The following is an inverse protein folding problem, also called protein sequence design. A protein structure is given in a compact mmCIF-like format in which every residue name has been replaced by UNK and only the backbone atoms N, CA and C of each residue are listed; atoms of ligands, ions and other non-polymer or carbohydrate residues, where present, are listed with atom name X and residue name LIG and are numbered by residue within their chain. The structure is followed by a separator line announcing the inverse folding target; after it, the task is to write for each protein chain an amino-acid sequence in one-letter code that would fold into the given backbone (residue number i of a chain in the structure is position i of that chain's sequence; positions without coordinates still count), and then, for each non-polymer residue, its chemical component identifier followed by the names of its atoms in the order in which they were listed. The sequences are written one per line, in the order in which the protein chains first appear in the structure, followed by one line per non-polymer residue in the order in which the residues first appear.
data_IF_550184454548
#
_entry.id   IF_550184454548
#
_cell.length_a   1.000
_cell.length_b   1.000
_cell.length_c   1.000
_cell.angle_alpha   90.00
_cell.angle_beta   90.00
_cell.angle_gamma   90.00
#
_symmetry.space_group_name_H-M   'P 1'
#
loop_
_entity.id
_entity.type
_entity.pdbx_description
1 polymer ?
#
# COMPACT_ATOMS: atom_id res chain seq x y z
N UNK A 1 -7.94 -25.58 21.27
CA UNK A 1 -6.80 -25.25 20.00
C UNK A 1 -7.09 -26.87 19.32
N UNK A 2 -7.81 -26.25 17.46
CA UNK A 2 -6.85 -27.43 16.64
C UNK A 2 -5.95 -26.86 16.10
N UNK A 3 -4.99 -27.84 16.16
CA UNK A 3 -3.84 -27.35 15.32
C UNK A 3 -4.17 -28.28 13.97
N UNK A 4 -4.60 -27.47 12.87
CA UNK A 4 -4.45 -27.82 11.55
C UNK A 4 -3.27 -28.21 10.97
N UNK A 5 -3.57 -29.41 11.14
CA UNK A 5 -2.14 -30.29 10.38
C UNK A 5 -2.33 -29.79 8.48
N UNK A 6 -1.84 -29.14 7.81
CA UNK A 6 -1.95 -29.11 6.69
C UNK A 6 -0.90 -30.57 6.11
N UNK A 7 -1.74 -31.24 5.62
CA UNK A 7 -1.21 -32.64 5.23
C UNK A 7 -0.49 -32.22 3.19
N UNK A 8 0.29 -32.51 3.63
CA UNK A 8 1.22 -32.46 1.92
C UNK A 8 0.56 -33.95 1.48
N UNK A 9 -0.53 -34.03 0.15
CA UNK A 9 -0.37 -35.44 -0.50
C UNK A 9 0.60 -35.36 -1.65
N UNK A 10 1.81 -36.12 -1.63
CA UNK A 10 2.41 -36.32 -2.66
C UNK A 10 1.72 -36.47 -4.13
N UNK A 11 1.67 -36.16 -5.18
CA UNK A 11 1.14 -36.32 -6.58
C UNK A 11 0.01 -35.32 -6.92
N UNK A 12 -0.58 -34.47 -5.71
CA UNK A 12 -1.57 -33.40 -6.30
C UNK A 12 -0.58 -32.05 -6.96
N UNK A 13 -1.54 -32.25 -8.48
CA UNK A 13 -0.33 -30.90 -8.81
C UNK A 13 -0.98 -29.19 -8.29
N UNK A 14 0.27 -28.56 -8.69
CA UNK A 14 0.12 -27.06 -8.01
C UNK A 14 -1.23 -26.31 -8.32
N UNK A 15 -2.21 -26.99 -9.36
CA UNK A 15 -3.33 -26.34 -9.95
C UNK A 15 -4.75 -26.32 -9.00
N UNK A 16 -4.52 -27.54 -7.85
CA UNK A 16 -5.58 -28.01 -6.67
C UNK A 16 -4.94 -27.29 -5.42
N UNK A 17 -3.82 -26.55 -5.74
CA UNK A 17 -3.66 -25.62 -3.81
C UNK A 17 -4.08 -24.42 -4.07
N UNK A 18 -4.00 -24.03 -5.76
CA UNK A 18 -4.43 -22.30 -5.99
C UNK A 18 -6.02 -21.89 -5.61
N UNK A 19 -6.67 -23.44 -6.30
CA UNK A 19 -8.23 -23.29 -5.86
C UNK A 19 -8.47 -22.95 -4.40
N UNK A 20 -7.65 -24.03 -2.97
CA UNK A 20 -8.30 -24.27 -2.25
C UNK A 20 -8.30 -22.67 -1.44
N UNK A 21 -7.11 -22.03 -1.93
CA UNK A 21 -6.81 -20.53 -1.48
C UNK A 21 -7.99 -19.41 -2.15
N UNK A 22 -8.66 -19.53 -3.04
CA UNK A 22 -9.68 -18.84 -3.70
C UNK A 22 -11.22 -18.68 -2.66
N UNK A 23 -10.94 -19.76 -2.13
CA UNK A 23 -12.93 -19.96 -1.65
C UNK A 23 -12.42 -19.78 0.13
N UNK A 24 -11.05 -19.29 0.66
CA UNK A 24 -10.89 -19.24 2.01
C UNK A 24 -10.57 -18.03 2.40
N UNK A 25 -11.79 -16.52 2.42
CA UNK A 25 -10.95 -15.65 2.79
C UNK A 25 -10.46 -15.82 3.91
N UNK A 26 -9.03 -15.97 3.93
CA UNK A 26 -7.67 -15.74 4.98
C UNK A 26 -8.03 -14.76 5.05
N UNK A 27 -7.92 -14.43 7.11
CA UNK A 27 -7.57 -13.04 7.48
C UNK A 27 -6.13 -12.68 7.13
N UNK A 28 -5.88 -11.96 6.39
CA UNK A 28 -4.78 -11.51 5.67
C UNK A 28 -3.72 -10.84 6.95
N UNK A 29 -4.65 -10.28 7.55
CA UNK A 29 -4.12 -9.35 9.09
C UNK A 29 -4.14 -9.96 10.26
N UNK A 30 -2.85 -10.97 10.16
CA UNK A 30 -2.54 -11.51 11.64
C UNK A 30 -1.48 -11.13 12.71
N UNK A 31 -1.23 -11.91 13.44
CA UNK A 31 -0.24 -11.62 13.80
C UNK A 31 0.89 -12.94 13.67
N UNK A 32 2.27 -12.72 14.25
CA UNK A 32 3.13 -13.23 13.60
C UNK A 32 3.40 -14.72 13.61
N UNK A 33 2.09 -15.45 14.98
CA UNK A 33 2.35 -16.41 14.85
C UNK A 33 1.66 -17.53 13.95
N UNK A 34 0.58 -16.28 12.80
CA UNK A 34 0.12 -17.25 12.31
C UNK A 34 0.78 -17.51 11.17
N UNK A 35 1.64 -16.90 10.69
CA UNK A 35 2.72 -16.86 9.60
C UNK A 35 3.95 -18.02 10.19
N UNK A 36 3.90 -18.64 11.13
CA UNK A 36 5.09 -19.86 11.62
C UNK A 36 5.06 -20.97 10.56
N UNK A 37 4.10 -21.36 9.51
CA UNK A 37 3.86 -22.00 8.69
C UNK A 37 4.65 -21.99 7.35
N UNK A 38 4.56 -20.38 7.36
CA UNK A 38 5.17 -20.08 5.68
C UNK A 38 6.54 -19.67 5.97
N UNK A 39 7.38 -19.76 7.22
CA UNK A 39 8.45 -19.69 7.02
C UNK A 39 9.48 -20.92 6.88
N UNK A 40 8.97 -21.83 6.91
CA UNK A 40 9.36 -22.88 6.27
C UNK A 40 9.10 -23.10 4.99
N UNK A 41 8.24 -22.74 4.53
CA UNK A 41 7.67 -22.95 2.97
C UNK A 41 9.30 -22.52 2.20
N UNK A 42 9.72 -21.60 2.54
CA UNK A 42 10.65 -20.80 1.68
C UNK A 42 12.03 -21.85 1.24
N UNK A 43 11.94 -21.87 0.11
CA UNK A 43 12.69 -23.19 -1.18
C UNK A 43 14.00 -22.41 -1.32
N UNK A 44 14.43 -20.81 -0.32
CA UNK A 44 16.01 -20.55 -0.23
C UNK A 44 16.05 -20.30 -2.28
N UNK A 45 15.48 -20.85 -3.24
CA UNK A 45 15.57 -20.60 -4.66
C UNK A 45 16.03 -19.28 -4.85
N UNK A 46 16.47 -18.13 -4.62
CA UNK A 46 17.19 -16.77 -4.45
C UNK A 46 16.74 -15.54 -5.75
N UNK A 47 14.93 -16.40 -6.19
CA UNK A 47 14.60 -15.34 -7.04
C UNK A 47 13.68 -14.53 -6.59
N UNK A 48 13.84 -13.87 -5.35
CA UNK A 48 13.33 -12.62 -4.55
C UNK A 48 14.75 -11.69 -4.26
N UNK A 49 15.81 -12.43 -5.22
CA UNK A 49 17.23 -11.51 -5.40
C UNK A 49 17.49 -10.99 -6.49
N UNK A 50 17.31 -11.86 -7.08
CA UNK A 50 17.61 -12.00 -8.65
C UNK A 50 16.99 -12.73 -9.52
N UNK A 51 16.45 -11.68 -10.63
CA UNK A 51 15.37 -13.12 -11.91
C UNK A 51 16.36 -13.13 -12.95
N UNK A 52 16.53 -14.09 -14.04
CA UNK A 52 16.78 -14.54 -15.17
C UNK A 52 15.98 -13.52 -15.82
N UNK A 53 16.01 -12.88 -16.93
CA UNK A 53 15.15 -12.10 -17.94
C UNK A 53 15.93 -11.49 -19.13
N UNK A 54 15.41 -12.18 -20.30
CA UNK A 54 15.73 -11.79 -21.70
C UNK A 54 17.63 -11.75 -21.62
N UNK A 55 18.03 -12.83 -21.33
CA UNK A 55 19.75 -13.07 -21.69
C UNK A 55 20.37 -12.34 -20.38
N UNK A 56 20.07 -11.71 -19.23
CA UNK A 56 20.45 -11.43 -17.87
C UNK A 56 20.01 -11.70 -16.98
N UNK A 57 21.27 -11.42 -15.53
CA UNK A 57 20.47 -11.71 -14.42
C UNK A 57 19.66 -10.21 -13.89
N UNK A 58 18.58 -9.77 -13.75
CA UNK A 58 18.28 -8.69 -13.53
C UNK A 58 18.09 -8.60 -11.98
N UNK A 59 18.02 -7.45 -11.03
CA UNK A 59 18.16 -7.11 -9.88
C UNK A 59 16.94 -7.29 -9.46
N UNK A 60 16.42 -7.48 -8.26
CA UNK A 60 15.14 -7.58 -7.74
C UNK A 60 14.62 -6.66 -6.24
N UNK A 61 15.45 -6.57 -5.23
CA UNK A 61 15.18 -6.27 -4.21
C UNK A 61 16.46 -5.25 -3.92
N UNK A 62 15.59 -3.68 -3.87
CA UNK A 62 16.16 -2.56 -3.54
C UNK A 62 16.74 -2.91 -2.22
N UNK A 63 16.29 -2.98 -1.28
CA UNK A 63 16.79 -3.68 0.43
C UNK A 63 18.15 -4.20 0.69
N UNK A 64 17.98 -6.00 -0.30
CA UNK A 64 19.09 -6.55 -0.62
C UNK A 64 20.59 -6.09 -1.84
N UNK A 65 20.56 -4.85 -2.07
CA UNK A 65 21.15 -4.26 -3.06
C UNK A 65 22.04 -2.90 -2.04
N UNK A 66 21.43 -2.47 -1.50
CA UNK A 66 21.76 -1.77 -0.56
C UNK A 66 22.67 -2.13 0.60
N UNK A 67 21.79 -3.25 1.24
CA UNK A 67 22.73 -3.93 2.63
C UNK A 67 23.55 -5.19 2.08
N UNK A 68 23.71 -5.57 0.63
CA UNK A 68 25.02 -6.38 0.07
C UNK A 68 24.77 -7.71 0.71
N UNK A 69 23.72 -8.23 1.84
CA UNK A 69 23.86 -9.75 2.38
C UNK A 69 22.35 -10.01 2.55
N UNK A 70 22.12 -11.16 2.70
CA UNK A 70 21.34 -12.15 2.78
C UNK A 70 20.17 -11.45 3.51
N UNK A 71 20.70 -11.64 4.74
CA UNK A 71 19.71 -10.99 5.59
C UNK A 71 18.31 -9.55 5.30
N UNK A 72 18.97 -9.07 4.57
CA UNK A 72 18.65 -8.06 3.43
C UNK A 72 17.05 -8.24 2.10
N UNK A 73 17.31 -9.42 2.13
CA UNK A 73 16.39 -9.91 0.97
C UNK A 73 15.20 -10.83 1.49
N UNK A 74 14.00 -10.70 0.99
CA UNK A 74 13.11 -11.71 1.20
C UNK A 74 13.08 -12.87 2.16
N UNK A 75 13.92 -13.79 1.32
CA UNK A 75 14.62 -15.06 2.31
C UNK A 75 15.18 -15.02 3.09
N UNK A 76 16.29 -14.37 3.67
CA UNK A 76 16.97 -13.93 4.51
C UNK A 76 15.94 -13.44 5.96
N UNK A 77 15.14 -12.41 5.62
CA UNK A 77 14.03 -11.81 6.08
C UNK A 77 13.06 -13.03 6.95
N UNK A 78 12.80 -13.80 6.10
CA UNK A 78 11.77 -14.83 6.21
C UNK A 78 12.87 -15.81 7.76
N UNK A 79 14.16 -16.04 7.20
CA UNK A 79 15.01 -17.03 8.03
C UNK A 79 14.66 -16.00 9.27
N UNK A 80 15.25 -14.81 9.59
CA UNK A 80 15.18 -14.11 10.65
C UNK A 80 13.96 -13.98 11.45
N UNK A 81 12.72 -14.12 10.82
CA UNK A 81 11.56 -14.17 11.57
C UNK A 81 11.30 -15.05 12.11
N UNK A 82 11.62 -16.40 11.22
CA UNK A 82 11.55 -17.59 11.91
C UNK A 82 12.16 -17.90 13.09
N UNK A 83 13.50 -17.46 13.28
CA UNK A 83 14.54 -17.68 14.27
C UNK A 83 14.28 -16.41 15.87
N UNK A 84 13.03 -15.52 15.92
CA UNK A 84 12.41 -14.80 16.07
C UNK A 84 11.45 -15.77 16.97
N UNK A 85 11.08 -15.87 16.58
CA UNK A 85 9.01 -16.77 16.51
C UNK A 85 9.91 -18.18 17.56
N UNK A 86 11.12 -18.36 17.16
CA UNK A 86 11.30 -19.57 18.07
C UNK A 86 12.49 -19.59 18.95
N UNK A 87 12.78 -18.14 19.38
CA UNK A 87 13.29 -17.71 20.59
C UNK A 87 15.15 -18.01 20.06
N UNK A 88 15.32 -18.27 19.05
CA UNK A 88 16.62 -18.49 18.67
C UNK A 88 17.79 -17.15 18.47
N UNK A 89 16.90 -15.69 18.14
CA UNK A 89 17.12 -14.85 18.21
C UNK A 89 16.39 -13.47 19.18
N UNK A 90 17.27 -12.76 19.49
CA UNK A 90 16.44 -11.56 20.28
C UNK A 90 16.40 -10.47 19.37
N UNK A 91 15.57 -9.81 19.59
CA UNK A 91 15.20 -8.38 19.10
C UNK A 91 16.19 -7.46 19.63
N UNK A 92 16.95 -6.88 18.87
CA UNK A 92 17.87 -5.61 18.54
C UNK A 92 17.81 -4.84 17.29
N UNK A 93 18.32 -3.65 17.80
CA UNK A 93 18.20 -2.11 16.82
C UNK A 93 18.92 -2.73 15.37
N UNK A 94 19.66 -3.28 15.13
CA UNK A 94 20.52 -3.59 14.28
C UNK A 94 19.08 -4.83 13.14
N UNK A 95 19.02 -5.38 14.19
CA UNK A 95 18.03 -6.61 13.52
C UNK A 95 16.74 -5.76 12.88
N UNK A 96 16.16 -4.56 13.86
CA UNK A 96 14.71 -3.70 13.29
C UNK A 96 15.14 -3.45 12.32
N UNK A 97 16.97 -3.02 12.04
CA UNK A 97 17.09 -1.66 10.72
C UNK A 97 16.87 -2.72 9.73
N UNK A 98 17.12 -3.96 9.55
CA UNK A 98 17.08 -5.13 8.29
C UNK A 98 15.62 -4.95 8.22
N UNK A 99 14.38 -4.67 9.11
CA UNK A 99 12.86 -4.77 8.62
C UNK A 99 12.74 -3.43 8.01
N UNK A 100 13.09 -2.96 9.10
CA UNK A 100 12.92 -1.12 8.36
C UNK A 100 13.32 -0.26 7.11
N UNK A 101 14.43 -0.51 6.45
CA UNK A 101 15.19 -0.90 5.42
C UNK A 101 14.46 -1.37 3.68
N UNK A 102 13.19 -2.22 4.42
CA UNK A 102 12.95 -3.13 3.51
C UNK A 102 11.50 -1.73 3.00
N UNK A 103 12.01 -1.41 1.40
CA UNK A 103 10.39 -0.05 1.10
C UNK A 103 9.14 -1.33 1.11
N UNK A 104 9.12 -2.30 1.61
CA UNK A 104 8.08 -3.10 0.89
C UNK A 104 7.15 -3.38 -0.11
N UNK A 105 8.28 -2.75 -1.37
CA UNK A 105 7.62 -2.46 -2.43
C UNK A 105 6.80 -3.74 -3.10
N UNK A 106 7.05 -4.90 -2.67
CA UNK A 106 6.45 -6.46 -3.37
C UNK A 106 7.22 -7.02 -4.56
N UNK A 107 8.23 -6.49 -4.82
CA UNK A 107 8.92 -6.82 -6.26
C UNK A 107 9.64 -8.59 -5.99
N UNK A 108 10.03 -8.89 -4.81
CA UNK A 108 10.10 -10.12 -4.48
C UNK A 108 9.15 -10.64 -4.42
N UNK A 109 7.71 -10.63 -3.83
CA UNK A 109 6.63 -11.24 -3.84
C UNK A 109 6.35 -11.26 -5.34
N UNK A 110 6.14 -10.92 -6.44
CA UNK A 110 5.93 -10.87 -7.61
C UNK A 110 6.78 -12.11 -8.11
N UNK A 111 8.20 -12.32 -8.17
CA UNK A 111 9.08 -13.29 -8.25
C UNK A 111 8.83 -14.42 -7.35
N UNK A 112 7.89 -15.04 -6.65
CA UNK A 112 8.09 -15.55 -5.88
C UNK A 112 7.32 -17.08 -6.52
N UNK A 113 8.01 -18.19 -6.39
CA UNK A 113 6.83 -18.75 -6.67
C UNK A 113 6.36 -19.82 -5.32
N UNK A 114 6.21 -19.84 -4.73
CA UNK A 114 5.68 -19.90 -3.54
C UNK A 114 4.81 -19.51 -2.94
N UNK A 115 3.32 -20.34 -3.26
CA UNK A 115 1.73 -19.38 -3.21
C UNK A 115 1.85 -18.49 -1.93
N UNK A 116 2.14 -19.14 -0.83
CA UNK A 116 1.89 -18.89 0.80
C UNK A 116 2.61 -17.49 1.25
N UNK A 117 3.96 -17.39 0.50
CA UNK A 117 4.90 -16.54 0.39
C UNK A 117 4.46 -15.20 -0.50
N UNK A 118 3.84 -15.80 -1.62
CA UNK A 118 3.41 -14.67 -2.73
C UNK A 118 2.40 -13.69 -2.10
N UNK A 119 1.11 -14.96 -1.26
CA UNK A 119 -0.14 -14.36 -0.73
C UNK A 119 0.12 -13.01 0.27
N UNK A 120 1.31 -13.83 1.41
CA UNK A 120 1.35 -13.04 2.99
C UNK A 120 2.71 -12.12 3.25
N UNK A 121 3.36 -12.08 2.24
CA UNK A 121 4.91 -12.26 2.77
C UNK A 121 4.72 -10.29 3.13
N UNK A 122 3.63 -9.48 2.33
CA UNK A 122 3.20 -8.04 2.81
C UNK A 122 2.89 -7.66 4.13
N UNK A 123 2.07 -8.60 4.50
CA UNK A 123 1.42 -8.40 5.50
C UNK A 123 2.60 -9.01 6.49
N UNK A 124 2.92 -9.89 6.84
CA UNK A 124 4.09 -10.48 7.46
C UNK A 124 5.54 -9.57 7.33
N UNK A 125 5.49 -8.55 6.35
CA UNK A 125 7.03 -7.98 6.95
C UNK A 125 6.25 -6.24 7.43
N UNK A 126 5.02 -6.31 7.28
CA UNK A 126 4.78 -4.83 8.20
C UNK A 126 3.87 -5.96 9.61
N UNK A 127 3.84 -7.04 9.91
CA UNK A 127 3.58 -7.27 11.44
C UNK A 127 5.29 -7.54 12.02
N UNK A 128 6.29 -7.93 10.78
CA UNK A 128 7.52 -7.67 11.69
C UNK A 128 8.38 -5.99 12.52
N UNK A 129 7.42 -5.20 11.82
CA UNK A 129 7.30 -4.00 12.26
C UNK A 129 6.55 -3.85 13.05
N UNK A 130 5.50 -3.91 13.12
CA UNK A 130 4.21 -3.51 14.55
C UNK A 130 5.13 -4.65 16.03
N UNK A 131 6.12 -5.75 15.49
CA UNK A 131 6.41 -6.42 16.55
C UNK A 131 7.64 -5.65 17.01
N UNK A 132 8.34 -4.98 16.37
CA UNK A 132 9.85 -4.35 16.55
C UNK A 132 9.03 -2.72 16.99
N UNK A 133 8.09 -2.08 16.69
CA UNK A 133 7.48 -1.43 17.63
C UNK A 133 7.16 -1.63 19.11
N UNK A 134 6.79 -2.82 19.32
CA UNK A 134 5.67 -3.32 20.31
C UNK A 134 7.27 -3.93 21.44
N UNK A 135 8.14 -4.33 20.84
CA UNK A 135 9.37 -4.60 21.79
C UNK A 135 10.26 -3.16 21.98
N UNK A 136 9.60 -2.46 21.60
CA UNK A 136 11.05 -1.01 21.85
C UNK A 136 11.68 -0.66 21.08
N UNK A 137 11.89 -1.68 19.60
CA UNK A 137 13.14 -1.49 18.67
C UNK A 137 12.46 -0.42 17.16
N UNK A 138 11.50 -0.44 17.80
CA UNK A 138 10.93 0.32 16.03
C UNK A 138 9.77 1.61 17.03
N UNK A 139 9.52 2.82 15.94
CA UNK A 139 9.95 3.14 14.71
C UNK A 139 11.20 3.70 14.62
N UNK A 140 12.16 3.72 13.98
CA UNK A 140 13.62 4.69 13.57
C UNK A 140 13.21 5.79 14.33
N UNK A 141 14.03 6.63 14.71
CA UNK A 141 14.11 8.46 14.74
C UNK A 141 13.45 8.95 13.84
N UNK A 142 13.85 8.94 12.47
CA UNK A 142 13.33 9.91 11.71
C UNK A 142 11.88 9.72 11.60
N UNK A 143 11.47 8.24 11.80
CA UNK A 143 9.73 7.58 11.41
C UNK A 143 9.35 8.17 12.39
N UNK A 144 9.59 8.41 13.73
CA UNK A 144 8.80 7.97 14.86
C UNK A 144 8.69 10.50 15.10
N UNK A 145 9.51 11.05 14.44
CA UNK A 145 9.33 11.96 14.33
C UNK A 145 8.17 12.59 13.36
N UNK A 146 8.73 12.31 12.10
CA UNK A 146 7.57 12.11 11.36
C UNK A 146 6.04 11.59 11.75
N UNK A 147 5.95 10.89 12.22
CA UNK A 147 4.72 10.14 12.78
C UNK A 147 3.90 11.72 13.74
N UNK A 148 4.90 11.99 14.63
CA UNK A 148 4.65 13.40 15.36
C UNK A 148 4.12 14.20 14.57
N UNK A 149 4.58 14.59 13.58
CA UNK A 149 3.85 15.61 12.23
C UNK A 149 2.57 15.52 12.59
N UNK A 150 2.49 14.29 11.87
CA UNK A 150 1.13 13.86 11.17
C UNK A 150 0.14 14.04 12.26
N UNK A 151 0.52 13.38 13.64
CA UNK A 151 -0.66 13.60 14.81
C UNK A 151 -0.88 14.42 15.28
N UNK A 152 0.34 15.89 15.22
CA UNK A 152 -0.07 17.04 15.51
C UNK A 152 -0.48 17.80 14.23
N UNK A 153 0.16 17.90 13.49
CA UNK A 153 -0.10 18.94 12.31
C UNK A 153 -1.30 17.86 10.98
N UNK A 154 -1.78 17.31 11.14
CA UNK A 154 -2.48 15.80 10.20
C UNK A 154 -2.08 15.69 8.53
N UNK A 155 -0.31 16.14 8.97
CA UNK A 155 0.07 15.73 7.82
C UNK A 155 1.63 15.64 7.89
N UNK A 156 2.71 14.70 7.00
CA UNK A 156 3.82 14.28 7.69
C UNK A 156 5.17 15.44 7.01
N UNK A 157 4.70 17.38 6.65
CA UNK A 157 5.48 17.58 6.29
C UNK A 157 5.17 19.08 7.23
N UNK A 158 4.56 18.76 8.49
CA UNK A 158 4.67 20.41 9.16
C UNK A 158 4.09 21.47 8.71
N UNK A 159 3.12 21.64 7.83
CA UNK A 159 2.35 22.40 6.48
C UNK A 159 1.69 22.78 7.66
N UNK A 160 0.94 24.00 7.33
CA UNK A 160 -0.49 24.37 8.37
C UNK A 160 -1.41 23.78 7.24
N UNK A 161 -2.72 23.21 8.31
CA UNK A 161 -3.65 22.87 7.82
C UNK A 161 -4.79 23.81 7.14
N UNK A 162 -4.80 24.62 7.43
CA UNK A 162 -5.07 25.86 6.39
C UNK A 162 -4.42 26.16 4.75
N UNK A 163 -3.97 26.20 4.72
CA UNK A 163 -2.57 25.90 3.18
C UNK A 163 -3.14 24.73 2.84
N UNK A 164 -3.68 23.73 3.01
CA UNK A 164 -4.29 22.43 2.42
C UNK A 164 -4.81 22.67 0.92
N UNK A 165 -5.58 23.77 0.91
CA UNK A 165 -6.65 23.56 -0.15
C UNK A 165 -5.94 24.96 -1.36
N UNK A 166 -4.79 25.64 -0.48
CA UNK A 166 -4.03 26.66 -1.34
C UNK A 166 -3.97 26.70 -3.03
N UNK A 167 -3.57 24.95 -3.21
CA UNK A 167 -3.33 24.80 -4.84
C UNK A 167 -4.53 24.65 -6.02
N UNK A 168 -5.92 24.97 -4.83
CA UNK A 168 -6.99 24.60 -5.65
C UNK A 168 -7.24 25.94 -6.63
N UNK A 169 -7.69 25.83 -7.83
CA UNK A 169 -7.83 27.14 -8.61
C UNK A 169 -8.77 27.48 -8.60
N UNK A 170 -9.10 28.83 -8.75
CA UNK A 170 -10.30 29.82 -8.55
C UNK A 170 -11.60 29.63 -9.40
N UNK A 171 -10.95 28.72 -10.81
CA UNK A 171 -12.53 28.68 -11.69
C UNK A 171 -13.21 27.15 -10.87
N UNK A 172 -12.72 26.04 -9.80
CA UNK A 172 -13.02 24.84 -9.64
C UNK A 172 -14.35 25.46 -8.44
N UNK A 173 -15.33 25.38 -9.17
CA UNK A 173 -16.56 25.01 -8.22
C UNK A 173 -16.40 23.66 -7.19
N UNK A 174 -16.63 23.70 -6.08
CA UNK A 174 -16.78 22.61 -5.15
C UNK A 174 -18.34 22.75 -4.88
N UNK A 175 -18.77 21.38 -4.94
CA UNK A 175 -20.28 21.50 -4.87
C UNK A 175 -20.28 21.27 -3.00
N UNK A 176 -21.32 21.77 -2.69
CA UNK A 176 -21.88 21.95 -1.02
C UNK A 176 -22.18 20.38 -0.87
N UNK A 177 -23.00 19.86 -1.85
CA UNK A 177 -24.08 18.75 -0.98
C UNK A 177 -23.91 17.53 -1.87
N UNK A 178 -23.01 17.50 -2.68
CA UNK A 178 -22.19 16.16 -3.44
C UNK A 178 -21.84 15.22 -2.71
N UNK A 179 -22.23 13.85 -2.76
CA UNK A 179 -22.37 12.97 -1.81
C UNK A 179 -20.65 12.29 -1.94
N UNK A 180 -20.05 12.69 -3.54
CA UNK A 180 -19.02 12.06 -4.16
C UNK A 180 -17.69 13.02 -3.39
N UNK A 181 -16.82 12.75 -2.90
CA UNK A 181 -15.69 13.60 -2.57
C UNK A 181 -14.25 13.48 -2.67
N UNK A 182 -14.04 14.56 -3.34
CA UNK A 182 -12.17 13.81 -4.10
C UNK A 182 -11.41 14.07 -2.19
N UNK A 183 -11.00 12.89 -2.12
CA UNK A 183 -10.12 13.07 -1.04
C UNK A 183 -8.43 13.03 -1.63
N UNK A 184 -7.94 14.41 -1.52
CA UNK A 184 -6.70 14.60 -1.56
C UNK A 184 -5.51 14.00 -1.94
N UNK A 185 -5.59 13.68 -0.41
CA UNK A 185 -4.06 13.20 0.71
C UNK A 185 -3.24 14.42 0.27
N UNK A 186 -1.81 13.99 1.67
CA UNK A 186 -1.04 14.88 2.23
C UNK A 186 -0.11 15.11 0.90
N UNK A 187 0.28 14.29 0.37
CA UNK A 187 1.55 14.98 -0.94
C UNK A 187 0.90 15.53 -2.10
N UNK A 188 -0.34 15.60 -1.98
CA UNK A 188 -1.04 15.98 -3.20
C UNK A 188 -1.69 17.58 -2.83
N UNK A 189 -1.88 17.28 -1.70
CA UNK A 189 -1.95 18.77 -1.02
C UNK A 189 -0.68 19.49 -0.73
N UNK A 190 0.50 19.26 -0.56
CA UNK A 190 1.66 20.26 -0.21
C UNK A 190 2.51 19.91 -0.92
N UNK A 191 2.88 18.73 -1.63
CA UNK A 191 4.17 19.21 -2.78
C UNK A 191 4.04 18.68 -4.01
N UNK A 192 3.00 17.59 -3.82
CA UNK A 192 2.89 17.18 -6.03
C UNK A 192 1.00 17.88 -6.26
N UNK A 193 1.08 19.41 -6.27
CA UNK A 193 -0.04 19.87 -6.16
C UNK A 193 -0.09 20.07 -7.49
N UNK A 194 0.21 19.60 -8.86
CA UNK A 194 -0.13 19.21 -9.80
C UNK A 194 -1.39 18.39 -9.79
N UNK A 195 -0.77 16.92 -9.56
CA UNK A 195 -1.44 15.71 -9.11
C UNK A 195 -3.12 16.05 -8.79
N UNK A 196 -3.28 17.32 -7.70
CA UNK A 196 -4.26 17.52 -7.48
C UNK A 196 -5.11 18.83 -8.23
N UNK A 197 -4.35 19.75 -9.23
CA UNK A 197 -5.00 20.44 -9.88
C UNK A 197 -5.37 19.28 -11.26
N UNK A 198 -4.43 18.67 -11.72
CA UNK A 198 -5.19 17.91 -12.65
C UNK A 198 -6.29 17.20 -12.42
N UNK A 199 -6.29 16.72 -11.17
CA UNK A 199 -7.38 15.30 -10.92
C UNK A 199 -8.78 16.68 -10.94
N UNK A 200 -8.64 17.91 -10.28
CA UNK A 200 -10.17 18.51 -10.57
C UNK A 200 -10.68 19.30 -11.52
N UNK A 201 -9.36 19.45 -12.49
CA UNK A 201 -9.74 20.15 -13.87
C UNK A 201 -10.24 18.43 -14.66
N UNK A 202 -10.18 17.29 -14.66
CA UNK A 202 -10.55 16.02 -15.14
C UNK A 202 -11.98 16.13 -14.70
N UNK A 203 -12.29 16.20 -12.94
CA UNK A 203 -13.64 15.98 -12.90
C UNK A 203 -14.45 17.19 -13.07
N UNK A 204 -14.06 18.24 -13.49
CA UNK A 204 -14.74 19.70 -13.71
C UNK A 204 -15.81 19.04 -15.08
N UNK A 205 -13.90 19.25 -16.27
CA UNK A 205 -14.02 18.70 -17.51
C UNK A 205 -15.33 17.88 -18.40
N UNK A 206 -15.56 16.55 -17.17
CA UNK A 206 -16.58 15.57 -17.13
C UNK A 206 -17.75 15.93 -16.61
N UNK A 207 -18.15 17.44 -15.88
CA UNK A 207 -18.89 17.51 -15.12
C UNK A 207 -19.37 16.93 -14.35
N UNK A 208 -18.17 16.40 -13.35
CA UNK A 208 -18.84 15.47 -12.24
C UNK A 208 -18.24 15.98 -11.06
N UNK A 209 -20.21 16.52 -10.35
CA UNK A 209 -20.37 16.89 -9.30
C UNK A 209 -19.38 16.61 -8.07
N UNK A 210 -18.62 17.43 -7.09
CA UNK A 210 -17.68 16.59 -5.93
C UNK A 210 -17.31 17.49 -4.79
N UNK A 211 -17.14 17.12 -3.98
CA UNK A 211 -16.66 17.83 -2.33
C UNK A 211 -15.16 17.54 -2.51
N UNK A 212 -14.27 18.36 -1.74
CA UNK A 212 -13.37 18.26 -0.85
C UNK A 212 -13.46 18.94 0.31
N UNK A 213 -13.13 18.37 1.37
CA UNK A 213 -13.71 18.61 2.76
C UNK A 213 -12.22 19.38 3.57
N UNK A 214 -13.00 20.53 3.97
CA UNK A 214 -11.82 21.14 4.79
C UNK A 214 -10.88 20.06 6.01
N UNK A 215 -12.02 19.17 6.89
CA UNK A 215 -11.35 18.52 7.91
C UNK A 215 -10.76 17.36 7.61
N UNK A 216 -10.63 16.84 5.86
CA UNK A 216 -9.34 15.63 5.36
C UNK A 216 -8.39 15.80 6.69
N UNK A 217 -7.77 14.73 6.89
CA UNK A 217 -6.48 14.57 7.33
C UNK A 217 -5.29 13.67 6.62
N UNK A 218 -4.49 13.10 7.27
CA UNK A 218 -3.23 12.09 6.67
C UNK A 218 -4.45 10.94 6.58
N UNK A 219 -4.59 9.88 5.58
CA UNK A 219 -5.11 8.57 5.51
C UNK A 219 -4.13 7.83 6.34
N UNK A 220 -3.08 8.12 7.45
CA UNK A 220 -2.37 7.05 7.97
C UNK A 220 -1.59 6.02 7.40
N UNK A 221 -1.21 6.01 5.86
CA UNK A 221 -0.62 5.25 5.44
C UNK A 221 0.88 4.85 5.68
N UNK A 222 1.36 6.17 6.03
CA UNK A 222 2.72 6.45 6.49
C UNK A 222 3.13 6.17 7.52
N UNK A 223 2.20 6.25 8.85
CA UNK A 223 1.98 5.72 9.96
C UNK A 223 1.87 3.94 10.14
N UNK A 224 1.15 3.58 9.41
CA UNK A 224 0.78 2.01 9.51
C UNK A 224 2.03 1.72 8.54
N UNK A 225 3.06 1.94 7.94
CA UNK A 225 3.87 1.67 7.35
C UNK A 225 5.20 1.37 8.02
N UNK A 226 4.87 2.49 9.53
CA UNK A 226 6.34 2.42 10.48
C UNK A 226 5.78 1.41 11.23
N UNK A 227 5.36 0.41 11.85
CA UNK A 227 4.22 -0.56 12.43
C UNK A 227 4.00 0.27 13.40
N UNK A 228 3.19 1.47 13.74
CA UNK A 228 2.23 2.17 14.48
C UNK A 228 0.90 2.35 14.48
N UNK A 229 0.87 0.99 14.04
CA UNK A 229 -0.65 0.64 14.07
C UNK A 229 -1.78 1.43 14.65
N UNK A 230 -1.79 1.18 15.94
CA UNK A 230 -2.48 2.09 16.92
C UNK A 230 -2.82 3.50 16.68
N UNK A 231 -1.74 4.40 16.28
CA UNK A 231 -1.38 5.65 15.52
C UNK A 231 -2.39 5.86 14.19
N UNK A 232 -1.81 4.71 13.24
CA UNK A 232 -2.78 5.16 12.18
C UNK A 232 -4.16 4.80 12.09
N UNK A 233 -4.54 3.51 13.26
CA UNK A 233 -5.98 3.25 13.52
C UNK A 233 -6.57 4.76 13.78
N UNK A 234 -6.20 5.54 15.25
CA UNK A 234 -6.76 6.72 15.36
C UNK A 234 -7.36 7.53 14.08
N UNK A 235 -6.15 7.79 13.01
CA UNK A 235 -6.51 8.68 11.99
C UNK A 235 -7.25 8.18 11.12
N UNK A 236 -7.35 7.16 10.62
CA UNK A 236 -8.44 6.51 10.10
C UNK A 236 -9.87 6.42 10.47
N UNK A 237 -10.03 5.85 11.58
CA UNK A 237 -11.57 6.67 12.78
C UNK A 237 -11.63 8.16 12.67
N UNK A 238 -10.60 8.92 12.40
CA UNK A 238 -11.33 10.70 12.84
C UNK A 238 -11.59 10.44 11.41
N UNK A 239 -11.02 10.31 10.42
CA UNK A 239 -11.15 10.34 8.27
C UNK A 239 -12.55 9.84 8.20
N UNK A 240 -12.93 8.44 8.75
CA UNK A 240 -14.03 7.62 8.59
C UNK A 240 -15.45 8.80 9.05
N UNK A 241 -15.35 8.87 10.36
CA UNK A 241 -16.11 10.16 10.84
C UNK A 241 -16.34 11.44 10.37
N UNK A 242 -15.08 12.34 9.94
CA UNK A 242 -14.90 13.55 8.97
C UNK A 242 -16.20 13.21 7.64
N UNK A 243 -15.79 12.04 7.09
CA UNK A 243 -16.38 11.81 5.68
C UNK A 243 -17.78 11.20 6.06
N UNK A 244 -18.05 10.58 6.44
CA UNK A 244 -19.66 10.37 6.98
C UNK A 244 -20.27 11.36 7.82
N UNK A 245 -20.08 11.86 8.82
CA UNK A 245 -20.83 12.94 9.40
C UNK A 245 -20.81 14.27 8.07
N UNK A 246 -20.05 14.59 6.63
CA UNK A 246 -20.53 15.12 5.93
C UNK A 246 -21.42 14.51 4.68
N UNK A 247 -21.78 12.88 4.80
CA UNK A 247 -22.72 12.26 4.51
C UNK A 247 -22.15 12.26 2.99
N UNK A 248 -20.99 11.74 2.60
CA UNK A 248 -20.14 11.20 1.51
C UNK A 248 -20.07 9.77 1.29
N UNK A 249 -20.82 9.31 0.44
CA UNK A 249 -21.06 7.85 0.19
C UNK A 249 -19.94 7.06 -0.84
N UNK A 250 -19.14 8.32 -1.72
CA UNK A 250 -17.94 7.44 -2.14
C UNK A 250 -16.71 8.22 -2.07
N UNK A 251 -15.65 8.04 -2.51
CA UNK A 251 -14.32 8.87 -2.08
C UNK A 251 -13.66 8.19 -3.49
N UNK A 252 -13.04 9.51 -4.38
CA UNK A 252 -11.66 9.32 -5.47
C UNK A 252 -10.92 10.01 -4.91
N UNK A 253 -9.74 9.33 -5.21
CA UNK A 253 -8.02 9.46 -4.77
C UNK A 253 -7.54 9.18 -5.81
N UNK A 254 -6.31 10.03 -5.99
CA UNK A 254 -5.57 9.60 -7.20
C UNK A 254 -4.01 9.23 -6.82
N UNK A 255 -4.10 9.16 -5.31
CA UNK A 255 -3.23 8.69 -4.49
C UNK A 255 -3.52 6.93 -4.11
N UNK A 256 -2.34 6.07 -4.81
CA UNK A 256 -2.44 4.76 -4.51
C UNK A 256 -2.28 4.36 -2.91
N UNK A 257 -1.32 4.99 -2.56
CA UNK A 257 -1.09 4.97 -0.91
C UNK A 257 -2.92 5.29 -0.40
N UNK A 258 -3.11 6.43 -0.22
CA UNK A 258 -4.78 6.48 0.29
C UNK A 258 -5.65 5.43 -0.21
N UNK A 259 -6.11 5.11 -1.68
CA UNK A 259 -6.47 4.38 -2.24
C UNK A 259 -6.71 2.67 -1.08
N UNK A 260 -5.49 2.08 -1.09
CA UNK A 260 -4.97 0.77 -0.56
C UNK A 260 -5.51 1.27 0.78
N UNK A 261 -5.16 2.04 1.61
CA UNK A 261 -5.28 2.56 3.09
C UNK A 261 -6.86 2.15 3.20
N UNK A 262 -7.84 3.19 2.51
CA UNK A 262 -9.20 3.24 2.57
C UNK A 262 -9.92 1.81 2.46
N UNK A 263 -9.39 1.48 1.10
CA UNK A 263 -10.45 0.26 0.58
C UNK A 263 -9.89 -1.13 1.44
N UNK A 264 -8.34 -1.24 1.90
CA UNK A 264 -8.44 -2.33 2.41
C UNK A 264 -8.03 -2.60 3.74
N UNK A 265 -6.84 -1.50 4.17
CA UNK A 265 -6.11 -1.26 5.39
C UNK A 265 -6.95 -0.94 6.54
N UNK A 266 -8.14 -0.14 6.51
CA UNK A 266 -9.23 0.72 7.21
C UNK A 266 -9.88 -0.75 7.44
N UNK A 267 -10.52 -1.41 6.88
CA UNK A 267 -11.60 -2.32 6.99
C UNK A 267 -10.85 -3.92 7.98
N UNK A 268 -9.83 -4.53 6.83
CA UNK A 268 -9.10 -5.32 6.96
C UNK A 268 -8.17 -5.74 8.11
N UNK A 269 -7.19 -4.38 8.30
CA UNK A 269 -6.44 -4.60 8.87
C UNK A 269 -6.46 -3.81 10.62
N UNK A 270 -7.44 -2.79 10.49
CA UNK A 270 -7.83 -2.05 11.47
C UNK A 270 -9.40 -2.62 12.13
N UNK A 271 -10.10 -3.26 11.41
CA UNK A 271 -11.68 -3.59 11.42
C UNK A 271 -12.69 -2.57 11.58
N UNK A 272 -11.85 -1.54 10.83
CA UNK A 272 -13.07 -0.53 11.08
C UNK A 272 -14.00 -0.45 9.49
N UNK A 273 -15.08 -0.89 9.97
CA UNK A 273 -15.90 -1.07 8.64
C UNK A 273 -16.43 0.38 7.98
N UNK A 274 -16.77 0.39 7.18
CA UNK A 274 -17.47 2.20 6.19
C UNK A 274 -18.64 1.43 5.20
N UNK A 275 -19.43 2.36 4.54
CA UNK A 275 -20.53 1.53 3.91
C UNK A 275 -19.79 3.19 2.66
N UNK A 276 -18.69 3.72 2.59
CA UNK A 276 -18.11 4.74 1.72
C UNK A 276 -17.51 3.74 0.66
N UNK A 277 -18.16 4.12 -0.45
CA UNK A 277 -17.32 3.60 -2.08
C UNK A 277 -16.04 3.88 -2.08
N UNK A 278 -15.48 3.72 -2.20
CA UNK A 278 -13.53 4.00 -2.46
C UNK A 278 -13.13 3.50 -4.27
N UNK A 279 -12.48 4.56 -4.72
CA UNK A 279 -12.46 4.25 -6.25
C UNK A 279 -11.08 5.06 -6.36
N UNK A 280 -9.91 4.31 -6.88
CA UNK A 280 -8.78 5.24 -7.53
C UNK A 280 -9.40 5.97 -8.74
N UNK A 281 -8.98 7.08 -9.15
CA UNK A 281 -9.15 8.08 -9.99
C UNK A 281 -9.67 7.68 -11.63
N UNK A 282 -8.69 6.53 -12.01
CA UNK A 282 -8.68 5.71 -13.11
C UNK A 282 -9.17 4.35 -13.20
N UNK A 283 -9.50 4.15 -12.21
CA UNK A 283 -10.86 3.06 -11.94
C UNK A 283 -11.89 3.47 -11.91
N UNK A 284 -12.37 4.75 -11.44
CA UNK A 284 -13.64 5.65 -11.41
C UNK A 284 -13.90 5.98 -13.31
N UNK A 285 -12.83 6.86 -13.72
CA UNK A 285 -12.85 7.36 -14.71
C UNK A 285 -13.17 6.12 -15.96
N UNK A 286 -12.48 4.89 -15.61
CA UNK A 286 -12.68 4.04 -16.71
C UNK A 286 -14.16 3.20 -16.37
N UNK A 287 -14.84 3.53 -15.33
CA UNK A 287 -16.15 2.47 -15.19
C UNK A 287 -17.22 3.40 -16.16
N UNK A 288 -16.76 4.88 -16.00
CA UNK A 288 -17.58 6.03 -16.83
C UNK A 288 -17.47 5.59 -18.23
N UNK A 289 -16.72 5.55 -18.33
CA UNK A 289 -16.16 5.45 -19.80
C UNK A 289 -16.44 4.42 -20.35
N UNK A 290 -17.03 3.22 -19.58
CA UNK A 290 -17.85 1.94 -19.98
C UNK A 290 -19.28 1.97 -20.14
N UNK A 291 -19.62 2.66 -18.96
CA UNK A 291 -21.15 2.93 -18.82
C UNK A 291 -21.72 3.99 -19.55
N UNK A 292 -20.41 4.28 -20.98
CA UNK A 292 -21.41 5.54 -21.77
C UNK A 292 -21.45 6.66 -20.78
N UNK A 293 -21.10 6.66 -19.94
CA UNK A 293 -21.27 8.41 -19.03
C UNK A 293 -20.27 9.68 -19.82
N UNK A 294 -19.11 9.36 -19.84
CA UNK A 294 -18.43 9.79 -20.50
C UNK A 294 -17.78 9.83 -21.48
N UNK A 295 -17.07 9.91 -22.72
CA UNK A 295 -16.38 9.98 -23.52
C UNK A 295 -15.35 10.68 -23.55
N UNK A 296 -14.32 10.69 -24.58
CA UNK A 296 -13.23 11.54 -25.31
C UNK A 296 -13.48 12.01 -26.57
N UNK A 297 -13.00 13.49 -26.36
CA UNK A 297 -13.05 14.49 -27.73
C UNK A 297 -12.37 13.42 -28.94
N UNK A 298 -11.01 13.41 -28.49
CA UNK A 298 -9.92 12.93 -29.34
C UNK A 298 -9.44 11.55 -29.41
N UNK A 299 -9.57 10.63 -30.69
CA UNK A 299 -8.63 9.28 -30.13
C UNK A 299 -7.22 10.11 -30.41
N UNK A 300 -6.93 9.60 -28.70
CA UNK A 300 -5.12 9.71 -28.68
C UNK A 300 -4.63 8.67 -29.92
N UNK A 301 -4.33 9.04 -30.76
CA UNK A 301 -3.04 7.75 -31.62
C UNK A 301 -1.94 8.04 -30.79
N UNK A 302 -1.76 6.20 -30.11
CA UNK A 302 -0.34 6.36 -29.60
C UNK A 302 0.21 6.08 -30.23
N UNK A 303 0.95 6.95 -30.87
CA UNK A 303 2.29 7.01 -31.85
C UNK A 303 3.36 5.92 -30.61
N UNK A 304 3.34 4.54 -31.66
CA UNK A 304 4.29 3.73 -30.77
C UNK A 304 5.49 4.05 -31.04
N UNK A 305 5.78 4.94 -30.37
CA UNK A 305 7.38 5.50 -30.59
C UNK A 305 8.15 4.57 -30.79
N UNK A 306 9.00 4.20 -31.69
CA UNK A 306 10.24 3.45 -32.13
C UNK A 306 11.10 3.14 -30.93
N UNK A 307 10.97 4.71 -30.07
CA UNK A 307 12.50 5.21 -29.28
C UNK A 307 11.63 4.75 -27.62
N UNK A 308 11.34 3.53 -27.46
CA UNK A 308 11.07 2.84 -26.14
C UNK A 308 12.16 2.06 -25.96
N UNK A 309 13.02 2.65 -25.32
CA UNK A 309 14.44 1.94 -24.82
C UNK A 309 14.78 0.60 -24.43
N UNK A 310 15.11 0.30 -25.42
CA UNK A 310 14.79 -1.52 -24.74
C UNK A 310 14.81 -1.83 -23.60
N UNK A 311 16.21 -0.81 -23.27
CA UNK A 311 16.33 -1.07 -21.34
C UNK A 311 15.69 -1.48 -20.29
N UNK A 312 14.27 -0.40 -20.53
CA UNK A 312 13.15 -0.12 -20.29
C UNK A 312 11.57 -1.01 -20.33
N UNK A 313 11.61 -2.25 -20.80
CA UNK A 313 10.77 -3.20 -20.97
C UNK A 313 9.39 -2.35 -20.87
N UNK A 314 8.17 -2.48 -21.70
CA UNK A 314 6.98 -1.93 -21.42
C UNK A 314 6.22 -1.70 -20.25
N UNK A 315 6.53 -1.19 -18.90
CA UNK A 315 5.91 -1.12 -17.83
C UNK A 315 5.35 0.33 -17.81
N UNK A 316 3.96 0.59 -17.61
CA UNK A 316 3.64 1.79 -17.35
C UNK A 316 4.13 1.78 -15.77
N UNK A 317 4.98 2.92 -15.93
CA UNK A 317 5.84 3.76 -15.07
C UNK A 317 4.78 4.58 -14.44
N UNK A 318 4.01 3.93 -12.98
CA UNK A 318 3.11 4.85 -12.15
C UNK A 318 3.94 5.44 -11.05
N UNK A 319 4.85 6.70 -11.13
CA UNK A 319 5.21 7.55 -10.43
C UNK A 319 4.43 7.84 -9.88
N UNK A 320 4.54 7.17 -8.27
CA UNK A 320 4.03 7.80 -6.52
C UNK A 320 4.78 8.81 -6.40
#
# INVERSE_FOLDING_TARGET
MSKRRVRYLPGQGISKISLAHENQKLDRYQDLTHYEDIFFQCGKCGTCRTVYKDAYWSRVCPSGEFGKFEAYYLGGKNLLTWAINTDKLKWSEELAKIFYQCSVCMACVQQCQIPEIHTFAGEWLMSMREEAVKQGYGPMPEQAQYTEYIMVGNNPYMEKHEDRLKWLPTHIEKSSDANLAYFVGCTSSYREKNAAVSTVEILNSLNIDFRILDNEICCGSPVYMTGQTEKAKKLAEQNITNFKDAGIEQIITSCAGCYRTWKDTYPNKFGLTHDIEIKHLPEFIKRKLKNGEISFNKEVKIVEDDAVDPEFGTGIVMVC
#
